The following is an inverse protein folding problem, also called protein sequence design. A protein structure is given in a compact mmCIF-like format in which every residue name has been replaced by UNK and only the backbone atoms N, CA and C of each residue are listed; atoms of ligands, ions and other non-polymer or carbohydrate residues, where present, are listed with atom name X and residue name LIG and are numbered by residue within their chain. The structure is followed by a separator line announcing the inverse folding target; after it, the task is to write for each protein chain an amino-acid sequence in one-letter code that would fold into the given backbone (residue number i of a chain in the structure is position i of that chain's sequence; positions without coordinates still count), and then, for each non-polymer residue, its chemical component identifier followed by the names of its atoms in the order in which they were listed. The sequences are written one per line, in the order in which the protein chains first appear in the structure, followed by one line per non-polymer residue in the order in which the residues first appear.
data_IF_836212896121
#
_entry.id   IF_836212896121
#
_cell.length_a   1.000
_cell.length_b   1.000
_cell.length_c   1.000
_cell.angle_alpha   90.00
_cell.angle_beta   90.00
_cell.angle_gamma   90.00
#
_symmetry.space_group_name_H-M   'P 1'
#
loop_
_entity.id
_entity.type
_entity.pdbx_description
1 polymer ?
#
# COMPACT_ATOMS: atom_id res chain seq x y z
N UNK A 1 18.96 7.27 13.94
CA UNK A 1 19.72 7.54 12.61
C UNK A 1 18.29 8.22 12.15
N UNK A 2 18.88 9.43 11.09
CA UNK A 2 17.55 10.16 10.18
C UNK A 2 17.54 8.92 8.72
N UNK A 3 16.07 8.94 8.39
CA UNK A 3 15.74 8.06 7.08
C UNK A 3 16.35 8.63 6.33
N UNK A 4 16.82 8.27 5.00
CA UNK A 4 17.26 8.90 3.90
C UNK A 4 15.90 8.95 2.72
N UNK A 5 15.98 9.75 1.87
CA UNK A 5 14.94 9.53 1.05
C UNK A 5 14.84 8.24 0.27
N UNK A 6 14.08 7.71 -0.34
CA UNK A 6 14.00 6.60 -1.53
C UNK A 6 14.23 6.92 -2.66
N UNK A 7 15.15 6.97 -3.54
CA UNK A 7 15.81 6.96 -4.88
C UNK A 7 14.34 6.14 -5.67
N UNK A 8 13.98 6.87 -6.42
CA UNK A 8 12.94 6.65 -7.84
C UNK A 8 13.45 5.76 -8.54
N UNK A 9 12.68 4.55 -8.92
CA UNK A 9 13.20 3.67 -10.08
C UNK A 9 12.72 4.08 -11.88
N UNK A 10 13.60 4.23 -12.02
CA UNK A 10 13.87 3.94 -13.76
C UNK A 10 12.29 4.02 -14.21
N UNK A 11 12.41 2.31 -14.15
CA UNK A 11 11.14 1.84 -14.27
C UNK A 11 9.44 2.35 -14.42
N UNK A 12 9.51 2.50 -12.72
CA UNK A 12 8.47 3.20 -12.17
C UNK A 12 7.92 2.15 -11.54
N UNK A 13 8.14 0.94 -12.32
CA UNK A 13 7.02 -0.29 -11.45
C UNK A 13 7.73 -0.49 -9.76
N UNK A 14 7.09 -0.62 -9.32
CA UNK A 14 7.17 -0.51 -7.52
C UNK A 14 6.48 -1.98 -7.19
N UNK A 15 7.04 -3.35 -6.27
CA UNK A 15 6.49 -4.02 -5.57
C UNK A 15 6.46 -3.25 -4.25
N UNK A 16 4.95 -3.22 -3.56
CA UNK A 16 4.34 -2.21 -2.50
C UNK A 16 4.54 -3.54 -1.70
N UNK A 17 4.73 -3.75 0.06
CA UNK A 17 3.98 -4.31 0.85
C UNK A 17 3.22 -3.95 1.43
N UNK A 18 2.50 -4.44 1.99
CA UNK A 18 1.52 -4.06 3.28
C UNK A 18 1.73 -5.12 4.40
N UNK A 19 1.64 -4.51 5.60
CA UNK A 19 1.54 -5.09 6.87
C UNK A 19 1.14 -4.82 7.74
N UNK A 20 0.13 -5.34 8.65
CA UNK A 20 -0.53 -5.26 9.71
C UNK A 20 1.15 -4.95 11.14
N UNK A 21 0.40 -4.07 11.84
CA UNK A 21 1.09 -4.00 13.04
C UNK A 21 1.30 -4.30 13.65
N UNK A 22 2.74 -5.23 14.45
CA UNK A 22 3.06 -6.09 15.35
C UNK A 22 2.50 -7.38 14.50
N UNK A 23 2.71 -7.52 13.14
CA UNK A 23 2.26 -8.68 12.18
C UNK A 23 1.14 -8.84 12.29
N UNK A 24 0.10 -8.26 12.54
CA UNK A 24 -1.11 -8.64 12.52
C UNK A 24 -2.10 -8.63 11.04
N UNK A 25 -3.16 -9.68 11.44
CA UNK A 25 -3.61 -9.58 9.93
C UNK A 25 -4.15 -8.06 9.59
N UNK A 26 -4.16 -7.80 8.59
CA UNK A 26 -4.81 -6.80 7.83
C UNK A 26 -5.94 -6.35 7.15
N UNK A 27 -6.43 -7.78 7.02
CA UNK A 27 -7.71 -7.84 6.66
C UNK A 27 -8.70 -10.08 7.56
N UNK A 28 -9.32 -9.14 7.57
CA UNK A 28 -9.94 -10.02 9.06
C UNK A 28 -10.93 -10.80 8.26
N UNK A 29 -11.89 -9.71 7.18
CA UNK A 29 -12.72 -10.65 6.15
C UNK A 29 -12.73 -9.81 4.81
N UNK A 30 -14.19 -10.55 3.77
CA UNK A 30 -13.29 -9.70 2.53
C UNK A 30 -13.89 -8.51 2.53
N UNK A 31 -14.39 -7.89 3.45
CA UNK A 31 -15.42 -6.43 3.37
C UNK A 31 -13.94 -5.86 3.51
N UNK A 32 -12.95 -5.90 4.44
CA UNK A 32 -11.62 -5.21 4.34
C UNK A 32 -10.93 -5.14 3.27
N UNK A 33 -10.33 -5.98 2.29
CA UNK A 33 -10.24 -6.38 0.80
C UNK A 33 -10.64 -5.68 -0.30
N UNK A 34 -12.26 -5.46 -0.14
CA UNK A 34 -12.75 -5.22 -1.23
C UNK A 34 -12.84 -3.68 -0.83
N UNK A 35 -12.83 -2.92 0.46
CA UNK A 35 -12.69 -1.46 0.73
C UNK A 35 -11.58 -0.84 0.61
N UNK A 36 -10.47 -1.76 0.47
CA UNK A 36 -9.17 -1.34 0.54
C UNK A 36 -8.60 -1.51 -1.34
N UNK A 37 -9.48 -2.38 -2.29
CA UNK A 37 -9.42 -2.13 -3.53
C UNK A 37 -10.19 -1.00 -3.95
N UNK A 38 -11.37 -0.72 -3.45
CA UNK A 38 -11.78 0.74 -3.46
C UNK A 38 -11.28 2.00 -4.03
N UNK A 39 -10.91 1.82 -2.58
CA UNK A 39 -10.00 3.24 -2.11
C UNK A 39 -8.34 3.17 -3.05
N UNK A 40 -7.88 2.36 -3.48
CA UNK A 40 -6.88 2.27 -4.76
C UNK A 40 -7.39 2.88 -5.65
N UNK A 41 -8.44 2.34 -5.84
CA UNK A 41 -9.08 2.84 -7.64
C UNK A 41 -9.52 3.97 -7.66
N UNK A 42 -10.07 5.00 -6.45
CA UNK A 42 -10.71 6.22 -6.35
C UNK A 42 -9.03 7.11 -5.84
N UNK A 43 -8.11 6.42 -5.02
CA UNK A 43 -6.79 7.48 -5.24
C UNK A 43 -6.22 7.19 -6.50
N UNK A 44 -6.16 6.34 -7.24
CA UNK A 44 -5.42 6.22 -8.47
C UNK A 44 -5.76 7.29 -9.91
N UNK A 45 -7.08 7.53 -9.54
CA UNK A 45 -7.64 8.75 -10.17
C UNK A 45 -7.52 9.87 -9.45
N UNK A 46 -7.11 10.57 -9.28
CA UNK A 46 -7.12 11.99 -8.17
C UNK A 46 -5.60 12.07 -8.15
N UNK A 47 -4.67 10.91 -8.68
CA UNK A 47 -3.19 11.48 -8.29
C UNK A 47 -2.80 11.48 -9.88
#
# INVERSE_FOLDING_TARGET
MPRKARTKSESGIYHIILRGINHQDIFLDDEDKRRLMEILENYKEIC
#
